data_IF_220697642768
#
_entry.id   IF_220697642768
#
_cell.length_a   1.000
_cell.length_b   1.000
_cell.length_c   1.000
_cell.angle_alpha   90.00
_cell.angle_beta   90.00
_cell.angle_gamma   90.00
#
_symmetry.space_group_name_H-M   'P 1'
#
loop_
_entity.id
_entity.type
_entity.pdbx_description
1 polymer ?
#
# COMPACT_ATOMS: atom_id res chain seq x y z
N UNK A 1 -3.76 -15.60 -31.25
CA UNK A 1 -2.96 -14.47 -31.37
C UNK A 1 -3.36 -13.35 -31.29
N UNK A 2 -3.73 -12.97 -32.30
CA UNK A 2 -4.16 -11.79 -32.45
C UNK A 2 -5.42 -11.36 -30.79
N UNK A 3 -6.08 -12.29 -30.93
CA UNK A 3 -7.49 -12.38 -30.38
C UNK A 3 -6.98 -11.79 -28.69
N UNK A 4 -5.96 -12.06 -28.52
CA UNK A 4 -5.38 -12.39 -27.16
C UNK A 4 -5.04 -10.36 -26.95
N UNK A 5 -4.44 -9.83 -27.88
CA UNK A 5 -3.65 -8.17 -27.88
C UNK A 5 -5.22 -7.56 -28.04
N UNK A 6 -6.20 -7.70 -29.18
CA UNK A 6 -7.36 -7.33 -29.32
C UNK A 6 -8.38 -7.19 -27.72
N UNK A 7 -8.37 -8.38 -27.04
CA UNK A 7 -9.29 -8.04 -26.16
C UNK A 7 -8.71 -7.35 -24.72
N UNK A 8 -7.33 -7.66 -25.28
CA UNK A 8 -6.09 -6.57 -24.03
C UNK A 8 -6.57 -4.51 -24.59
N UNK A 9 -6.79 -4.56 -25.68
CA UNK A 9 -7.06 -3.18 -26.16
C UNK A 9 -8.58 -2.45 -25.50
N UNK A 10 -8.65 -1.06 -25.32
CA UNK A 10 -9.78 -0.49 -24.56
C UNK A 10 -10.32 -0.36 -25.83
N UNK A 11 -11.76 -0.33 -25.87
CA UNK A 11 -12.55 -0.24 -27.10
C UNK A 11 -12.53 1.40 -26.98
N UNK A 12 -12.13 1.67 -28.33
CA UNK A 12 -12.70 2.98 -29.35
C UNK A 12 -14.53 3.69 -28.00
N UNK A 13 -14.06 4.56 -27.25
CA UNK A 13 -15.44 4.60 -26.37
C UNK A 13 -16.42 5.45 -27.98
N UNK A 14 -17.84 4.84 -27.90
CA UNK A 14 -18.80 5.45 -28.77
C UNK A 14 -19.67 6.49 -28.27
N UNK A 15 -18.96 7.35 -26.96
CA UNK A 15 -19.94 8.13 -26.65
C UNK A 15 -19.38 8.93 -25.40
N UNK A 16 -19.09 10.51 -25.17
CA UNK A 16 -18.37 10.85 -23.87
C UNK A 16 -19.68 10.05 -22.68
N UNK A 17 -18.02 9.63 -21.90
CA UNK A 17 -18.86 9.45 -20.47
C UNK A 17 -19.60 10.44 -19.74
N UNK A 18 -21.06 10.46 -19.08
CA UNK A 18 -21.57 10.91 -18.50
C UNK A 18 -20.83 12.00 -17.13
N UNK A 19 -19.74 11.41 -16.44
CA UNK A 19 -18.90 11.60 -15.23
C UNK A 19 -17.90 13.11 -16.35
N UNK A 20 -18.33 13.13 -17.45
CA UNK A 20 -17.09 14.18 -17.89
C UNK A 20 -18.07 15.28 -18.54
N UNK A 21 -19.01 15.27 -18.75
CA UNK A 21 -20.05 16.28 -18.83
C UNK A 21 -20.37 17.11 -17.58
N UNK A 22 -20.72 16.08 -16.37
CA UNK A 22 -20.99 17.22 -14.88
C UNK A 22 -19.76 17.55 -14.24
N UNK A 23 -19.77 18.71 -13.67
CA UNK A 23 -19.14 19.30 -12.75
C UNK A 23 -18.85 19.19 -11.34
N UNK A 24 -19.62 18.72 -11.22
CA UNK A 24 -19.81 17.87 -9.16
C UNK A 24 -18.41 17.47 -8.83
N UNK A 25 -18.51 17.59 -7.76
CA UNK A 25 -17.30 16.66 -6.98
C UNK A 25 -16.90 15.16 -7.37
N UNK A 26 -17.86 14.97 -7.67
CA UNK A 26 -18.00 13.06 -7.85
C UNK A 26 -17.60 13.03 -9.25
N UNK A 27 -17.78 14.01 -10.33
CA UNK A 27 -17.41 13.70 -11.57
C UNK A 27 -15.57 14.56 -11.69
N UNK A 28 -15.85 15.30 -10.84
CA UNK A 28 -14.32 15.34 -10.94
C UNK A 28 -13.34 14.88 -10.43
N UNK A 29 -13.69 14.14 -9.54
CA UNK A 29 -13.09 13.10 -9.10
C UNK A 29 -12.98 12.21 -9.34
N UNK A 30 -13.61 11.87 -10.65
CA UNK A 30 -13.99 10.06 -11.56
C UNK A 30 -13.04 10.69 -12.64
N UNK A 31 -12.86 11.93 -13.42
CA UNK A 31 -11.64 11.72 -13.94
C UNK A 31 -10.67 12.13 -13.28
N UNK A 32 -10.36 12.61 -12.57
CA UNK A 32 -9.26 12.63 -11.75
C UNK A 32 -8.11 11.29 -11.74
N UNK A 33 -9.59 10.17 -11.54
CA UNK A 33 -8.88 8.85 -11.46
C UNK A 33 -8.82 8.24 -12.83
N UNK A 34 -9.48 8.46 -13.68
CA UNK A 34 -9.28 7.75 -14.87
C UNK A 34 -8.34 8.35 -15.83
N UNK A 35 -7.90 9.68 -15.38
CA UNK A 35 -6.60 10.27 -15.82
C UNK A 35 -5.17 9.80 -15.31
N UNK A 36 -5.92 9.47 -13.80
CA UNK A 36 -4.37 8.94 -13.10
C UNK A 36 -4.27 7.16 -14.02
N UNK A 37 -5.44 6.68 -14.25
CA UNK A 37 -5.17 5.30 -14.71
C UNK A 37 -4.07 5.56 -16.26
N UNK A 38 -4.70 6.59 -17.05
CA UNK A 38 -4.20 6.69 -18.49
C UNK A 38 -2.81 7.22 -18.50
N UNK A 39 -2.42 7.97 -17.35
CA UNK A 39 -0.98 8.48 -17.32
C UNK A 39 -0.04 7.15 -16.74
N UNK A 40 -0.43 6.53 -15.82
CA UNK A 40 0.15 5.73 -14.90
C UNK A 40 0.15 4.35 -15.49
N UNK A 41 -1.00 3.65 -16.33
CA UNK A 41 -0.92 2.33 -16.81
C UNK A 41 -1.66 2.30 -18.21
N UNK A 42 -2.09 3.46 -18.48
CA UNK A 42 -2.72 2.88 -20.17
C UNK A 42 -3.67 2.52 -19.94
N UNK A 43 -4.76 2.48 -18.53
CA UNK A 43 -6.39 1.91 -18.55
C UNK A 43 -7.05 2.72 -18.76
N UNK A 44 -6.92 4.19 -18.56
CA UNK A 44 -7.92 5.01 -18.48
C UNK A 44 -8.11 5.34 -19.94
N UNK A 45 -10.00 5.42 -19.69
CA UNK A 45 -10.59 5.30 -20.84
C UNK A 45 -10.28 6.73 -21.70
N UNK A 46 -9.89 6.91 -23.25
CA UNK A 46 -9.59 7.73 -24.33
C UNK A 46 -10.95 8.86 -24.12
N UNK A 47 -11.01 10.06 -24.23
CA UNK A 47 -12.01 10.97 -25.04
C UNK A 47 -12.16 10.25 -26.16
N UNK A 48 -13.47 10.95 -26.72
CA UNK A 48 -13.94 10.10 -28.14
C UNK A 48 -13.45 11.28 -28.87
N UNK A 49 -13.40 12.45 -28.76
CA UNK A 49 -12.56 13.55 -29.23
C UNK A 49 -11.15 13.24 -29.93
N UNK A 50 -10.29 12.64 -29.07
CA UNK A 50 -9.12 12.09 -29.75
C UNK A 50 -8.96 11.62 -31.34
N UNK A 51 -10.15 10.82 -31.15
CA UNK A 51 -10.52 10.04 -32.61
C UNK A 51 -11.34 10.89 -33.58
N UNK A 52 -11.71 11.83 -33.28
CA UNK A 52 -12.05 12.30 -34.23
C UNK A 52 -11.90 12.96 -35.47
N UNK A 53 -12.32 13.21 -36.75
CA UNK A 53 -11.89 13.46 -38.00
C UNK A 53 -11.24 14.67 -38.29
N UNK A 54 -11.17 15.82 -37.05
CA UNK A 54 -11.22 17.20 -36.95
C UNK A 54 -9.97 17.45 -35.82
N UNK A 55 -8.98 17.28 -36.29
CA UNK A 55 -7.91 17.93 -34.84
C UNK A 55 -8.52 19.03 -34.04
N UNK A 56 -7.78 19.17 -33.20
CA UNK A 56 -8.07 20.26 -31.94
C UNK A 56 -7.19 21.32 -32.14
N UNK A 57 -5.82 20.88 -33.25
CA UNK A 57 -5.07 22.19 -33.23
C UNK A 57 -4.50 21.59 -34.81
N UNK A 58 -3.65 22.60 -35.50
CA UNK A 58 -2.62 21.95 -36.78
C UNK A 58 -1.76 21.50 -36.86
N UNK A 59 -1.56 20.30 -37.77
CA UNK A 59 -0.07 19.96 -37.56
C UNK A 59 0.74 21.12 -37.87
N UNK A 60 1.92 20.90 -37.20
CA UNK A 60 3.05 21.65 -37.01
C UNK A 60 4.32 21.00 -37.51
N UNK A 61 5.23 20.49 -38.20
CA UNK A 61 6.38 19.78 -38.44
C UNK A 61 7.45 20.57 -37.60
N UNK A 62 7.39 21.60 -37.65
CA UNK A 62 9.09 22.15 -36.98
C UNK A 62 8.64 22.03 -35.29
N UNK A 63 8.11 21.72 -34.84
CA UNK A 63 8.09 20.81 -33.32
C UNK A 63 8.83 19.62 -33.21
N UNK A 64 8.96 18.72 -34.74
CA UNK A 64 10.03 17.91 -34.52
C UNK A 64 11.34 18.20 -35.48
N UNK A 65 11.97 19.54 -35.57
CA UNK A 65 12.79 19.30 -36.19
C UNK A 65 13.73 19.68 -35.41
N UNK A 66 14.78 18.52 -35.21
CA UNK A 66 15.94 19.48 -34.18
C UNK A 66 17.08 20.06 -34.56
N UNK A 67 17.46 20.45 -33.36
CA UNK A 67 18.45 21.68 -33.17
C UNK A 67 19.60 21.50 -33.47
N UNK A 68 20.98 22.29 -33.73
CA UNK A 68 21.87 21.80 -34.21
C UNK A 68 23.00 20.91 -33.21
N UNK A 69 22.25 20.84 -31.74
CA UNK A 69 22.59 19.80 -30.80
C UNK A 69 22.02 19.63 -29.47
N UNK A 70 22.12 19.04 -28.49
CA UNK A 70 21.36 18.53 -27.23
C UNK A 70 21.31 19.44 -26.59
N UNK A 71 22.16 20.45 -26.45
CA UNK A 71 22.74 21.68 -25.76
C UNK A 71 21.42 22.58 -25.85
N UNK A 72 21.36 23.06 -27.04
CA UNK A 72 20.23 23.88 -27.82
C UNK A 72 18.98 23.50 -27.85
N UNK A 73 18.77 22.04 -27.68
CA UNK A 73 17.31 21.79 -27.08
C UNK A 73 16.98 21.68 -25.65
N UNK A 74 17.88 21.39 -24.74
CA UNK A 74 17.71 21.81 -23.59
C UNK A 74 17.24 23.06 -23.13
N UNK A 75 17.95 24.37 -23.94
CA UNK A 75 18.03 25.52 -23.37
C UNK A 75 16.49 25.94 -24.35
N UNK A 76 16.79 25.02 -25.65
CA UNK A 76 15.06 25.44 -25.85
C UNK A 76 13.45 24.99 -24.92
N UNK A 77 13.71 24.14 -24.51
CA UNK A 77 13.02 23.35 -23.38
C UNK A 77 12.77 24.79 -22.08
N UNK A 78 13.92 24.92 -21.81
CA UNK A 78 14.18 25.83 -20.42
C UNK A 78 13.31 26.89 -21.05
N UNK A 79 13.83 27.60 -21.79
CA UNK A 79 13.15 28.84 -22.62
C UNK A 79 12.10 28.53 -22.62
N UNK A 80 11.09 27.90 -22.97
CA UNK A 80 9.49 27.45 -23.31
C UNK A 80 8.86 27.58 -21.82
N UNK A 81 9.57 26.40 -21.32
CA UNK A 81 8.74 27.26 -19.47
C UNK A 81 8.42 28.09 -19.17
N UNK A 82 10.15 28.92 -18.96
CA UNK A 82 10.38 30.25 -18.75
C UNK A 82 9.34 31.70 -19.42
N UNK A 83 9.11 31.33 -20.35
CA UNK A 83 8.26 31.86 -21.81
C UNK A 83 6.96 32.12 -21.44
N UNK A 84 6.58 30.79 -20.74
CA UNK A 84 5.13 30.74 -20.12
C UNK A 84 5.35 30.73 -18.44
N UNK A 85 6.38 31.53 -17.87
CA UNK A 85 5.64 31.81 -16.75
C UNK A 85 6.31 30.58 -15.60
N UNK A 86 6.92 30.06 -15.88
CA UNK A 86 7.64 29.02 -15.12
C UNK A 86 8.62 29.01 -14.48
N UNK A 87 9.36 28.64 -13.91
CA UNK A 87 10.84 28.10 -13.21
C UNK A 87 10.86 26.82 -13.68
N UNK A 88 12.50 26.17 -13.81
CA UNK A 88 12.73 24.86 -14.06
C UNK A 88 13.51 24.55 -12.99
N UNK A 89 13.53 23.49 -12.22
CA UNK A 89 14.20 23.31 -11.33
C UNK A 89 15.42 22.40 -11.75
N UNK A 90 16.63 22.12 -11.37
CA UNK A 90 17.50 20.66 -12.38
C UNK A 90 18.21 20.80 -10.52
N UNK A 91 18.31 19.43 -10.36
CA UNK A 91 19.30 19.23 -9.10
C UNK A 91 19.80 17.79 -10.09
N UNK A 92 21.29 18.35 -10.41
CA UNK A 92 22.56 17.31 -10.21
C UNK A 92 22.55 15.63 -9.17
N UNK A 93 22.13 14.74 -9.45
CA UNK A 93 22.09 13.23 -8.87
C UNK A 93 23.00 12.06 -9.43
N UNK A 94 24.10 12.71 -10.14
CA UNK A 94 25.13 12.13 -10.83
C UNK A 94 25.95 11.17 -9.97
N UNK A 95 25.59 11.33 -8.40
CA UNK A 95 26.47 10.62 -7.46
C UNK A 95 27.03 9.23 -7.30
N UNK A 96 26.32 8.51 -8.34
CA UNK A 96 26.70 6.73 -9.08
C UNK A 96 27.51 7.04 -10.27
N UNK A 97 28.14 8.17 -10.42
CA UNK A 97 29.10 8.08 -10.75
C UNK A 97 28.86 8.08 -12.94
N UNK A 98 27.84 8.52 -12.83
CA UNK A 98 27.26 8.50 -14.35
C UNK A 98 26.03 9.99 -14.59
N UNK A 99 26.23 10.80 -15.52
CA UNK A 99 25.56 11.48 -15.72
C UNK A 99 23.56 11.40 -14.99
N UNK A 100 23.42 12.32 -14.04
CA UNK A 100 22.03 11.97 -14.06
C UNK A 100 21.39 13.00 -13.34
N UNK A 101 20.16 13.42 -13.85
CA UNK A 101 19.51 14.97 -13.22
C UNK A 101 18.04 14.42 -12.29
N UNK A 102 17.60 15.59 -11.38
CA UNK A 102 15.70 15.75 -11.49
C UNK A 102 15.76 16.54 -11.87
N UNK A 103 14.60 16.68 -12.71
CA UNK A 103 14.41 18.37 -13.10
C UNK A 103 12.35 18.10 -12.62
N UNK A 104 12.15 19.20 -11.68
CA UNK A 104 11.08 19.78 -11.51
C UNK A 104 10.65 21.21 -12.37
N UNK A 105 9.37 20.97 -12.72
CA UNK A 105 8.86 22.24 -13.35
C UNK A 105 7.47 22.23 -12.49
N UNK A 106 7.23 23.18 -12.15
CA UNK A 106 5.95 23.85 -11.26
C UNK A 106 4.84 23.39 -12.27
N UNK A 107 3.73 22.45 -11.75
CA UNK A 107 1.95 22.82 -12.25
C UNK A 107 2.26 21.57 -13.94
N UNK A 108 3.27 21.34 -14.35
CA UNK A 108 3.96 20.66 -15.37
C UNK A 108 4.17 18.91 -14.52
N UNK A 109 5.55 19.04 -14.00
CA UNK A 109 5.76 17.86 -13.48
C UNK A 109 4.93 17.54 -12.03
N UNK A 110 4.07 18.22 -11.48
CA UNK A 110 3.27 18.07 -10.36
C UNK A 110 2.29 17.08 -10.26
N UNK A 111 1.80 16.31 -11.18
CA UNK A 111 1.49 15.14 -11.81
C UNK A 111 2.52 13.75 -11.19
N UNK A 112 2.25 13.11 -10.23
CA UNK A 112 2.92 11.40 -10.19
C UNK A 112 1.63 10.74 -9.40
N UNK A 113 1.84 9.47 -9.43
CA UNK A 113 0.69 8.58 -8.45
C UNK A 113 1.28 8.51 -7.64
N UNK A 114 1.36 9.69 -6.46
CA UNK A 114 0.91 10.03 -4.93
C UNK A 114 -0.09 11.44 -5.01
N UNK A 115 -0.61 12.16 -6.24
CA UNK A 115 -1.08 13.58 -6.71
C UNK A 115 -2.48 13.39 -5.94
N UNK A 116 -3.02 11.98 -6.19
CA UNK A 116 -4.38 11.92 -6.04
C UNK A 116 -4.98 12.46 -4.76
N UNK A 117 -6.06 13.09 -4.55
CA UNK A 117 -6.50 13.45 -3.13
C UNK A 117 -6.61 12.16 -2.80
N UNK A 118 -6.89 11.39 -1.23
CA UNK A 118 -7.55 10.55 -0.86
C UNK A 118 -8.92 10.71 -1.41
N UNK A 119 -9.94 10.15 -1.39
CA UNK A 119 -11.44 10.04 -2.15
C UNK A 119 -12.35 10.40 -0.84
N UNK A 120 -11.88 10.78 0.47
CA UNK A 120 -12.14 11.18 1.65
C UNK A 120 -11.46 11.93 2.60
N UNK A 121 -10.22 12.41 2.47
CA UNK A 121 -9.31 13.18 2.86
C UNK A 121 -8.79 12.57 4.31
N UNK A 122 -8.70 11.72 4.24
CA UNK A 122 -8.37 10.65 5.64
C UNK A 122 -6.61 10.30 5.66
N UNK A 123 -5.89 10.73 4.04
CA UNK A 123 -4.65 10.27 4.04
C UNK A 123 -3.55 10.96 5.19
N UNK A 124 -3.81 12.18 4.94
CA UNK A 124 -2.85 12.94 6.01
C UNK A 124 -2.57 12.70 7.46
N UNK A 125 -3.95 12.53 8.16
CA UNK A 125 -4.34 12.01 9.43
C UNK A 125 -3.35 10.70 10.21
N UNK A 126 -3.96 10.09 9.08
CA UNK A 126 -3.51 8.70 9.40
C UNK A 126 -2.04 8.36 9.84
N UNK A 127 -0.94 9.07 8.76
CA UNK A 127 0.26 8.75 8.92
C UNK A 127 0.90 9.27 10.37
N UNK A 128 0.68 10.72 10.98
CA UNK A 128 0.73 11.04 11.93
C UNK A 128 0.84 9.53 13.30
N UNK A 129 -1.02 9.00 13.23
CA UNK A 129 -1.44 7.76 14.11
C UNK A 129 -0.23 6.77 13.94
N UNK A 130 0.34 6.76 12.74
CA UNK A 130 1.07 5.13 12.81
C UNK A 130 2.48 5.52 13.18
N UNK A 131 2.93 6.38 12.95
CA UNK A 131 4.09 7.08 13.26
C UNK A 131 4.31 7.38 15.14
N UNK A 132 3.45 7.11 15.41
CA UNK A 132 3.52 7.01 17.17
C UNK A 132 2.97 5.87 17.62
N UNK A 133 2.65 5.10 16.99
CA UNK A 133 2.40 3.53 17.56
C UNK A 133 3.75 3.02 16.94
N UNK A 134 4.50 3.26 15.85
CA UNK A 134 5.09 1.92 14.80
C UNK A 134 6.11 1.04 15.82
N UNK A 135 6.92 2.30 16.71
CA UNK A 135 7.84 1.42 17.47
C UNK A 135 6.82 0.09 18.47
N UNK A 136 5.85 0.21 18.96
CA UNK A 136 5.30 -0.42 19.82
C UNK A 136 4.69 -1.86 19.42
N UNK A 137 4.34 -1.61 17.79
CA UNK A 137 4.03 -2.35 17.08
C UNK A 137 4.50 -3.70 16.80
N UNK A 138 5.99 -3.08 16.54
CA UNK A 138 7.04 -4.01 15.90
C UNK A 138 7.60 -4.84 17.44
N UNK A 139 7.31 -3.98 19.01
CA UNK A 139 7.63 -5.05 20.04
C UNK A 139 6.11 -5.05 20.47
N UNK A 140 5.26 -5.61 19.91
CA UNK A 140 3.82 -5.51 20.56
C UNK A 140 3.66 -6.87 21.66
N UNK A 141 4.65 -7.88 21.62
CA UNK A 141 4.59 -8.99 22.62
C UNK A 141 5.28 -8.07 23.71
N UNK A 142 5.47 -6.96 24.34
CA UNK A 142 6.04 -6.98 25.40
C UNK A 142 5.32 -5.48 25.92
N UNK A 143 4.45 -5.02 25.07
CA UNK A 143 3.22 -4.01 25.26
C UNK A 143 2.43 -4.48 26.40
N UNK A 144 2.01 -3.38 27.25
CA UNK A 144 1.38 -3.15 28.48
C UNK A 144 -0.26 -3.55 27.82
N UNK A 145 -1.13 -3.68 28.83
CA UNK A 145 -2.74 -3.68 27.97
C UNK A 145 -3.01 -1.90 27.68
N UNK A 146 -2.68 -0.92 28.47
CA UNK A 146 -3.13 0.19 27.73
C UNK A 146 -2.38 0.57 26.82
N UNK A 147 -0.59 0.12 26.16
CA UNK A 147 -0.53 0.64 24.82
C UNK A 147 -0.85 -0.44 23.86
N UNK A 148 -1.76 -1.89 23.96
CA UNK A 148 -2.10 -2.44 23.07
C UNK A 148 -3.47 -1.71 23.26
N UNK A 149 -4.48 -1.10 24.09
CA UNK A 149 -5.50 -0.52 23.62
C UNK A 149 -5.04 0.56 22.55
N UNK A 150 -3.81 1.23 23.39
CA UNK A 150 -3.84 3.02 22.19
C UNK A 150 -3.52 1.90 20.90
N UNK A 151 -2.46 1.37 20.52
CA UNK A 151 -2.53 0.69 19.36
C UNK A 151 -3.75 0.41 18.71
N UNK A 152 -4.86 -0.87 19.40
CA UNK A 152 -5.70 -0.77 18.61
C UNK A 152 -6.48 -0.05 18.42
N UNK A 153 -6.87 1.17 19.38
CA UNK A 153 -7.55 2.71 18.42
C UNK A 153 -6.82 3.59 17.76
N UNK A 154 -5.69 3.39 17.39
CA UNK A 154 -5.29 3.97 15.75
C UNK A 154 -5.30 3.45 14.87
N UNK A 155 -5.04 1.90 14.98
CA UNK A 155 -5.14 1.42 14.06
C UNK A 155 -6.62 1.11 13.55
N UNK A 156 -7.84 0.83 14.32
CA UNK A 156 -9.21 1.32 14.02
C UNK A 156 -9.51 2.29 13.08
N UNK A 157 -8.70 3.45 13.11
CA UNK A 157 -8.77 5.04 12.12
C UNK A 157 -8.63 4.15 10.37
N UNK A 158 -8.17 2.70 10.34
CA UNK A 158 -7.77 2.14 8.86
C UNK A 158 -9.06 1.19 8.15
N UNK A 159 -8.75 0.98 6.90
CA UNK A 159 -9.45 -0.06 6.51
C UNK A 159 -9.29 -1.59 7.09
N UNK A 160 -10.02 -2.60 7.61
CA UNK A 160 -9.44 -3.82 8.23
C UNK A 160 -9.29 -4.83 6.99
N UNK A 161 -9.70 -4.68 5.83
CA UNK A 161 -8.72 -5.06 4.69
C UNK A 161 -7.58 -5.11 4.49
N UNK A 162 -6.93 -3.57 5.10
CA UNK A 162 -5.75 -3.28 4.36
C UNK A 162 -4.50 -4.39 4.83
N UNK A 163 -3.71 -4.79 3.99
CA UNK A 163 -2.44 -5.60 4.73
C UNK A 163 -1.66 -4.77 5.86
N UNK A 164 -1.17 -5.63 6.46
CA UNK A 164 -0.21 -4.99 7.32
C UNK A 164 1.26 -4.40 6.73
N UNK A 165 1.42 -5.56 5.48
CA UNK A 165 2.81 -5.29 5.14
C UNK A 165 2.51 -3.98 4.55
N UNK A 166 1.71 -3.67 4.11
CA UNK A 166 1.11 -1.75 3.22
C UNK A 166 0.79 -1.18 4.21
N UNK A 167 0.51 -1.35 5.11
CA UNK A 167 0.23 -0.11 6.38
C UNK A 167 2.05 0.33 7.27
N UNK A 168 2.76 -0.56 7.42
CA UNK A 168 3.96 -0.05 8.16
C UNK A 168 4.99 -0.19 6.79
N UNK A 169 4.72 0.14 5.65
CA UNK A 169 5.68 0.04 4.71
C UNK A 169 6.69 -1.09 4.78
N UNK A 170 6.05 -2.50 4.87
CA UNK A 170 7.48 -4.13 4.69
C UNK A 170 7.03 -4.71 4.14
N UNK A 171 8.03 -4.45 2.94
CA UNK A 171 8.16 -5.90 1.76
C UNK A 171 8.42 -7.28 2.40
N UNK A 172 8.03 -8.14 1.75
CA UNK A 172 8.68 -9.59 2.29
C UNK A 172 8.33 -10.50 0.99
N UNK A 173 8.83 -11.32 0.38
CA UNK A 173 9.22 -12.21 -0.47
C UNK A 173 7.39 -12.58 -1.22
N UNK A 174 6.77 -12.99 -2.25
CA UNK A 174 5.34 -13.04 -2.79
C UNK A 174 4.86 -14.53 -1.84
N UNK A 175 5.83 -15.33 -2.02
CA UNK A 175 5.49 -16.55 -1.07
C UNK A 175 4.92 -16.73 0.65
N UNK A 176 5.74 -15.29 1.02
CA UNK A 176 4.91 -15.37 2.27
C UNK A 176 3.93 -14.96 2.59
N UNK A 177 3.62 -16.20 3.80
CA UNK A 177 1.87 -16.17 4.25
C UNK A 177 1.44 -15.03 4.86
N UNK A 178 2.47 -14.13 5.60
CA UNK A 178 2.43 -12.73 6.02
C UNK A 178 1.84 -11.69 5.16
N UNK A 179 1.95 -12.32 3.64
CA UNK A 179 1.22 -11.26 2.39
C UNK A 179 0.19 -11.33 2.58
N UNK A 180 -0.78 -12.19 3.23
CA UNK A 180 -2.48 -12.72 3.32
C UNK A 180 -2.41 -12.30 4.77
N UNK A 181 -1.83 -11.41 5.64
CA UNK A 181 -2.59 -11.08 6.72
C UNK A 181 -2.90 -8.95 6.94
N UNK A 182 -3.99 -9.05 7.14
CA UNK A 182 -4.36 -7.29 7.22
C UNK A 182 -4.76 -7.70 8.68
N UNK A 183 -5.16 -6.05 8.61
CA UNK A 183 -5.59 -5.22 9.78
C UNK A 183 -6.39 -6.24 10.60
N UNK A 184 -7.75 -6.56 10.32
CA UNK A 184 -8.57 -6.96 10.87
C UNK A 184 -8.20 -8.22 11.84
N UNK A 185 -7.34 -9.20 11.03
CA UNK A 185 -6.70 -10.28 11.86
C UNK A 185 -5.92 -9.82 12.74
N UNK A 186 -4.61 -8.76 12.95
CA UNK A 186 -4.42 -8.22 14.42
C UNK A 186 -4.86 -7.72 15.28
N UNK A 187 -5.82 -6.98 14.98
CA UNK A 187 -6.60 -6.22 15.75
C UNK A 187 -7.85 -7.48 16.44
N UNK A 188 -8.36 -8.76 15.92
CA UNK A 188 -8.70 -9.76 16.81
C UNK A 188 -7.40 -10.30 18.16
N UNK A 189 -6.13 -10.13 17.38
CA UNK A 189 -5.25 -10.57 18.41
C UNK A 189 -5.01 -9.57 19.26
N UNK A 190 -5.12 -8.83 19.22
CA UNK A 190 -4.99 -7.53 20.13
C UNK A 190 -6.03 -7.32 21.21
N UNK A 191 -7.60 -7.42 20.70
CA UNK A 191 -8.58 -7.69 21.55
C UNK A 191 -8.53 -8.89 22.69
N UNK A 192 -8.06 -10.03 21.67
CA UNK A 192 -8.50 -11.17 22.49
C UNK A 192 -7.43 -10.98 23.76
N UNK A 193 -6.07 -10.43 23.17
CA UNK A 193 -4.71 -10.49 24.60
C UNK A 193 -5.85 -9.31 25.52
N UNK A 194 -6.42 -7.99 25.64
CA UNK A 194 -7.29 -7.62 26.22
C UNK A 194 -8.74 -8.47 26.96
N UNK A 195 -8.66 -9.71 26.67
CA UNK A 195 -9.94 -9.91 27.11
C UNK A 195 -11.36 -9.16 26.48
N UNK A 196 -11.01 -8.85 25.49
CA UNK A 196 -12.14 -8.02 24.78
C UNK A 196 -13.18 -8.82 23.97
N UNK A 197 -13.35 -9.96 23.62
CA UNK A 197 -14.10 -10.74 22.97
C UNK A 197 -15.20 -10.55 21.85
N UNK A 198 -16.19 -9.50 22.40
CA UNK A 198 -16.56 -8.99 21.31
C UNK A 198 -15.93 -8.39 19.99
N UNK A 199 -15.10 -7.42 20.40
CA UNK A 199 -14.44 -6.85 19.37
C UNK A 199 -13.16 -7.69 18.99
N UNK A 200 -12.71 -8.75 19.28
CA UNK A 200 -12.05 -9.58 18.77
C UNK A 200 -12.61 -10.48 17.68
N UNK A 201 -14.02 -11.01 18.26
CA UNK A 201 -15.25 -11.76 16.88
C UNK A 201 -15.56 -11.11 16.32
N UNK A 202 -15.57 -9.77 16.26
CA UNK A 202 -16.30 -8.57 15.44
C UNK A 202 -14.83 -8.47 14.22
N UNK A 203 -13.88 -8.83 14.78
CA UNK A 203 -12.46 -7.87 13.65
C UNK A 203 -12.41 -9.87 13.14
N UNK A 204 -12.43 -10.90 13.70
CA UNK A 204 -12.30 -11.58 13.27
C UNK A 204 -13.37 -12.30 11.75
N UNK A 205 -13.85 -11.75 12.21
CA UNK A 205 -15.57 -11.76 11.20
C UNK A 205 -15.09 -11.14 9.86
N UNK A 206 -14.72 -9.87 10.26
CA UNK A 206 -14.08 -8.61 8.69
C UNK A 206 -12.74 -9.49 8.29
N UNK A 207 -11.99 -10.46 9.00
CA UNK A 207 -10.94 -11.02 8.49
C UNK A 207 -11.34 -12.45 7.57
N UNK A 208 -12.32 -12.70 8.37
CA UNK A 208 -12.79 -14.06 6.95
C UNK A 208 -13.54 -13.39 5.85
N UNK A 209 -14.49 -12.25 6.31
CA UNK A 209 -14.64 -12.00 4.97
C UNK A 209 -13.97 -11.61 3.57
N UNK A 210 -12.49 -11.15 4.53
CA UNK A 210 -11.75 -10.92 3.26
C UNK A 210 -10.89 -12.34 2.41
N UNK A 211 -11.56 -13.32 2.77
CA UNK A 211 -10.95 -14.47 2.49
C UNK A 211 -11.70 -15.11 1.51
N UNK A 212 -11.42 -15.73 -0.10
CA UNK A 212 -12.22 -16.55 -0.20
C UNK A 212 -13.06 -17.73 0.04
N UNK A 213 -11.75 -18.57 0.90
CA UNK A 213 -11.89 -19.55 1.98
C UNK A 213 -12.16 -19.43 3.23
N UNK A 214 -12.60 -19.79 4.39
CA UNK A 214 -12.58 -20.08 5.48
C UNK A 214 -12.18 -21.31 6.13
N UNK A 215 -11.20 -21.77 5.81
CA UNK A 215 -10.50 -23.39 6.13
C UNK A 215 -10.85 -23.61 7.55
N UNK A 216 -11.11 -25.41 8.41
CA UNK A 216 -11.57 -25.30 9.11
C UNK A 216 -11.17 -24.83 10.60
N UNK A 217 -9.57 -24.76 10.25
CA UNK A 217 -9.11 -23.92 11.70
C UNK A 217 -9.73 -22.76 11.77
N UNK A 218 -9.58 -21.77 11.16
CA UNK A 218 -10.80 -20.38 11.03
C UNK A 218 -12.14 -20.64 11.91
N UNK A 219 -13.08 -21.79 11.44
CA UNK A 219 -13.83 -22.34 11.63
C UNK A 219 -14.12 -22.39 13.21
N UNK A 220 -12.94 -22.70 13.65
CA UNK A 220 -12.77 -23.38 14.99
C UNK A 220 -12.45 -22.44 15.69
N UNK A 221 -11.80 -21.24 15.38
CA UNK A 221 -11.39 -20.05 16.22
C UNK A 221 -12.65 -19.35 16.43
N UNK A 222 -13.38 -19.16 15.39
CA UNK A 222 -14.80 -18.32 15.30
C UNK A 222 -15.57 -18.86 16.30
N UNK A 223 -15.62 -20.26 16.02
CA UNK A 223 -16.67 -20.94 17.45
C UNK A 223 -16.24 -20.93 18.81
N UNK A 224 -14.87 -20.71 18.95
CA UNK A 224 -14.22 -20.56 20.47
C UNK A 224 -14.69 -19.18 20.24
N UNK A 225 -14.18 -17.73 20.39
CA UNK A 225 -14.40 -16.63 19.91
C UNK A 225 -16.10 -16.67 20.19
N UNK A 226 -17.08 -16.71 19.56
CA UNK A 226 -18.21 -17.04 19.95
C UNK A 226 -18.67 -17.28 21.39
N UNK A 227 -17.77 -18.96 21.60
CA UNK A 227 -18.34 -19.20 23.05
C UNK A 227 -17.81 -18.38 24.21
N UNK A 228 -16.75 -17.66 24.08
CA UNK A 228 -15.95 -16.37 24.66
C UNK A 228 -17.17 -15.12 24.81
N UNK A 229 -17.70 -14.89 23.91
CA UNK A 229 -18.29 -13.67 24.01
C UNK A 229 -19.85 -14.34 24.60
N UNK A 230 -20.17 -15.19 24.96
CA UNK A 230 -20.98 -15.93 25.32
C UNK A 230 -20.75 -16.57 26.79
N UNK A 231 -19.57 -15.72 27.44
CA UNK A 231 -19.25 -16.23 28.84
C UNK A 231 -18.74 -17.48 29.20
N UNK A 232 -18.19 -17.79 28.24
CA UNK A 232 -17.87 -20.02 28.37
C UNK A 232 -16.42 -19.24 28.95
N UNK A 233 -15.90 -20.25 29.87
CA UNK A 233 -14.78 -20.26 30.21
C UNK A 233 -13.85 -21.06 29.10
N UNK A 234 -12.19 -20.49 28.90
CA UNK A 234 -11.55 -21.71 28.57
C UNK A 234 -12.06 -23.63 28.58
N UNK A 235 -12.09 -24.07 29.23
CA UNK A 235 -12.26 -25.29 29.37
C UNK A 235 -13.83 -25.78 29.29
N UNK A 236 -14.77 -24.93 29.10
CA UNK A 236 -15.83 -25.17 28.92
C UNK A 236 -16.03 -25.19 27.41
N UNK A 237 -15.32 -24.21 26.51
CA UNK A 237 -15.43 -24.20 25.48
C UNK A 237 -14.73 -25.14 24.67
N UNK A 238 -14.34 -26.54 24.97
CA UNK A 238 -13.54 -27.60 24.65
C UNK A 238 -14.54 -28.53 24.47
N UNK A 239 -15.26 -28.51 25.39
CA UNK A 239 -16.47 -29.74 25.08
C UNK A 239 -17.48 -29.10 23.53
N UNK A 240 -17.81 -27.64 23.83
CA UNK A 240 -18.69 -27.61 22.76
C UNK A 240 -17.97 -27.92 21.18
N UNK A 241 -16.16 -27.37 21.02
CA UNK A 241 -15.85 -27.25 19.84
C UNK A 241 -15.60 -28.71 19.79
N UNK A 242 -15.40 -29.87 20.56
CA UNK A 242 -15.36 -31.24 20.49
C UNK A 242 -16.56 -31.86 19.74
N UNK A 243 -17.53 -31.20 20.39
CA UNK A 243 -18.95 -31.77 19.85
C UNK A 243 -19.45 -31.02 18.45
N UNK A 244 -18.95 -30.23 18.43
CA UNK A 244 -19.05 -29.61 16.77
C UNK A 244 -18.58 -30.53 15.96
N UNK A 245 -17.16 -30.54 15.94
CA UNK A 245 -16.07 -31.49 15.14
C UNK A 245 -16.84 -32.22 14.98
N UNK A 246 -16.77 -32.96 15.44
CA UNK A 246 -17.57 -34.85 15.49
C UNK A 246 -18.70 -34.97 14.62
N UNK A 247 -19.87 -33.62 14.66
CA UNK A 247 -20.66 -33.61 13.88
C UNK A 247 -20.63 -32.80 12.27
N UNK A 248 -19.07 -32.36 11.81
CA UNK A 248 -18.49 -31.80 10.84
C UNK A 248 -17.37 -32.40 10.41
N UNK A 249 -17.14 -33.68 11.10
CA UNK A 249 -15.96 -34.84 10.87
C UNK A 249 -14.80 -34.04 10.74
N UNK A 250 -14.33 -32.96 10.93
CA UNK A 250 -13.38 -32.58 11.90
C UNK A 250 -12.13 -33.34 12.75
N UNK A 251 -11.06 -33.80 12.11
CA UNK A 251 -10.52 -34.00 13.22
C UNK A 251 -10.24 -33.88 14.65
N UNK A 252 -9.93 -34.46 15.40
CA UNK A 252 -9.47 -33.96 16.93
C UNK A 252 -8.69 -33.34 17.35
N UNK A 253 -7.16 -33.83 16.26
CA UNK A 253 -6.40 -33.20 16.51
C UNK A 253 -6.42 -31.51 16.08
N UNK A 254 -7.27 -30.87 15.23
CA UNK A 254 -7.43 -29.74 15.28
C UNK A 254 -7.79 -28.89 16.62
N UNK A 255 -8.94 -29.63 16.99
CA UNK A 255 -9.57 -28.87 18.30
C UNK A 255 -8.51 -28.97 19.15
N UNK A 256 -8.00 -29.79 19.62
CA UNK A 256 -6.69 -29.73 20.39
C UNK A 256 -5.70 -28.88 20.30
N UNK A 257 -5.54 -28.32 18.64
CA UNK A 257 -4.25 -27.08 18.47
C UNK A 257 -5.33 -25.98 18.57
N UNK A 258 -6.14 -25.37 18.18
CA UNK A 258 -7.31 -24.32 18.69
C UNK A 258 -7.17 -24.26 19.98
N UNK A 259 -7.77 -25.21 20.74
CA UNK A 259 -7.59 -24.60 22.50
C UNK A 259 -6.23 -24.21 22.65
N UNK A 260 -4.75 -25.30 22.21
CA UNK A 260 -3.49 -24.89 22.57
C UNK A 260 -3.17 -23.11 22.06
N UNK A 261 -3.60 -23.16 20.61
CA UNK A 261 -3.52 -21.61 20.35
C UNK A 261 -4.06 -20.52 21.21
N UNK A 262 -5.57 -20.65 21.57
CA UNK A 262 -6.12 -19.99 22.47
C UNK A 262 -6.07 -20.13 23.81
N UNK A 263 -5.32 -21.01 24.17
CA UNK A 263 -5.39 -21.12 26.24
C UNK A 263 -4.56 -19.75 26.52
N UNK A 264 -3.67 -19.29 26.46
CA UNK A 264 -3.32 -17.97 26.59
C UNK A 264 -3.71 -16.58 25.95
N UNK A 265 -4.13 -15.80 26.33
CA UNK A 265 -4.02 -14.57 24.97
C UNK A 265 -3.34 -14.07 24.53
N UNK A 266 -1.63 -14.32 24.99
CA UNK A 266 -0.70 -14.10 24.16
C UNK A 266 -0.19 -14.97 23.56
N UNK A 267 -0.52 -16.24 23.37
CA UNK A 267 -0.49 -17.43 22.81
C UNK A 267 0.21 -17.50 21.27
N UNK A 268 -1.66 -16.42 20.79
CA UNK A 268 -1.77 -16.74 19.43
C UNK A 268 -0.73 -15.41 18.66
N UNK A 269 -0.36 -14.93 19.46
CA UNK A 269 0.93 -14.10 18.88
C UNK A 269 2.29 -14.75 18.79
N UNK A 270 2.49 -15.54 19.62
CA UNK A 270 3.35 -16.74 19.77
C UNK A 270 3.20 -17.47 18.04
N UNK A 271 2.51 -17.88 17.52
CA UNK A 271 2.31 -18.44 16.32
C UNK A 271 1.94 -17.55 15.41
N UNK A 272 1.86 -16.41 15.73
CA UNK A 272 1.82 -15.28 14.30
C UNK A 272 3.27 -14.37 14.92
N UNK A 273 4.76 -15.17 14.35
CA UNK A 273 5.37 -14.01 14.02
C UNK A 273 5.59 -12.93 13.57
N UNK A 274 5.43 -11.20 14.53
CA UNK A 274 5.24 -10.08 13.59
C UNK A 274 6.92 -9.41 13.43
N UNK A 275 6.93 -8.66 12.56
CA UNK A 275 8.09 -7.78 11.89
C UNK A 275 8.82 -7.09 13.79
N UNK A 276 9.93 -7.43 13.66
CA UNK A 276 11.21 -6.40 14.66
C UNK A 276 11.41 -5.33 14.54
N UNK A 277 11.19 -4.47 12.71
CA UNK A 277 12.16 -3.34 13.07
C UNK A 277 11.88 -2.84 13.95
N UNK A 278 13.46 -1.84 13.92
CA UNK A 278 14.77 -2.00 13.06
C UNK A 278 15.23 -2.81 13.38
N UNK A 279 14.74 -3.58 14.94
CA UNK A 279 16.14 -4.87 15.64
C UNK A 279 15.97 -6.02 14.70
N UNK A 280 16.23 -6.73 13.46
CA UNK A 280 16.49 -7.29 12.47
C UNK A 280 17.19 -8.57 13.16
N UNK A 281 18.28 -8.81 13.74
CA UNK A 281 18.73 -10.10 13.84
C UNK A 281 18.49 -11.14 14.71
N UNK A 282 17.33 -11.06 15.55
CA UNK A 282 16.56 -11.97 15.75
C UNK A 282 14.66 -11.45 15.34
N UNK A 283 14.48 -11.08 14.08
CA UNK A 283 13.25 -10.81 13.62
C UNK A 283 12.84 -12.23 13.00
N UNK A 284 11.67 -12.49 13.36
CA UNK A 284 11.04 -14.06 12.90
C UNK A 284 10.63 -13.88 11.29
N UNK A 285 10.72 -12.30 10.76
CA UNK A 285 10.26 -12.98 9.22
C UNK A 285 11.93 -12.25 8.68
N UNK A 286 12.97 -12.96 9.27
CA UNK A 286 14.22 -12.37 8.76
C UNK A 286 14.23 -12.60 7.06
N UNK A 287 13.96 -14.04 7.19
CA UNK A 287 14.51 -14.59 5.88
C UNK A 287 13.51 -13.88 4.41
N UNK A 288 12.44 -14.21 4.79
CA UNK A 288 11.11 -13.79 3.37
C UNK A 288 11.46 -11.64 3.52
N UNK A 289 12.29 -11.18 4.46
CA UNK A 289 12.59 -9.54 4.51
C UNK A 289 13.13 -9.42 3.47
N UNK A 290 12.44 -8.35 2.29
CA UNK A 290 12.76 -7.50 1.65
C UNK A 290 13.82 -6.12 1.85
N UNK A 291 12.82 -5.42 2.62
CA UNK A 291 12.86 -4.45 3.62
C UNK A 291 14.18 -4.58 4.13
N UNK A 292 14.84 -5.18 4.74
CA UNK A 292 16.05 -4.83 5.31
C UNK A 292 17.28 -4.96 3.94
N UNK A 293 16.85 -5.47 2.86
CA UNK A 293 18.12 -5.15 1.58
C UNK A 293 17.80 -3.81 0.93
N UNK A 294 16.59 -3.34 0.49
CA UNK A 294 16.14 -1.94 0.65
C UNK A 294 17.08 -1.04 1.45
N UNK A 295 16.75 -1.12 2.56
CA UNK A 295 17.06 -0.46 3.67
C UNK A 295 19.04 -0.43 3.52
N UNK A 296 19.86 -1.48 3.58
CA UNK A 296 21.15 -1.37 2.99
C UNK A 296 21.22 -0.65 1.69
N UNK A 297 20.26 -0.91 0.53
CA UNK A 297 21.10 -0.38 -0.61
C UNK A 297 20.93 0.75 -0.35
N UNK A 298 19.83 1.30 0.17
CA UNK A 298 19.54 2.65 0.77
C UNK A 298 20.70 3.92 1.26
N UNK A 299 21.23 2.94 2.51
CA UNK A 299 22.63 3.35 3.05
C UNK A 299 23.69 3.81 2.17
N UNK A 300 23.90 2.46 1.62
CA UNK A 300 25.23 2.49 0.25
C UNK A 300 24.62 4.07 -0.77
N UNK A 301 23.55 3.98 -1.49
CA UNK A 301 23.73 5.24 -1.84
C UNK A 301 23.41 6.25 -1.34
N UNK A 302 23.08 6.80 -0.16
CA UNK A 302 23.07 7.93 0.91
C UNK A 302 24.74 7.96 1.09
N UNK A 303 25.67 6.93 1.51
CA UNK A 303 26.85 7.17 1.65
C UNK A 303 27.58 7.84 0.48
N UNK A 304 27.22 7.41 -0.68
CA UNK A 304 27.59 7.67 -2.17
C UNK A 304 27.54 9.67 -2.54
N UNK A 305 25.91 9.92 -1.64
CA UNK A 305 24.84 10.77 -2.36
C UNK A 305 25.72 11.86 -1.65
N UNK A 306 26.35 11.76 -0.07
CA UNK A 306 26.88 12.49 1.00
C UNK A 306 28.79 13.13 0.50
N UNK A 307 28.88 12.24 -0.09
CA UNK A 307 30.99 12.01 -0.67
C UNK A 307 30.79 13.02 -2.19
N UNK A 308 29.41 13.37 -2.82
CA UNK A 308 29.10 13.90 -3.91
C UNK A 308 30.16 15.57 -4.34
N UNK A 309 31.32 16.28 -4.67
CA UNK A 309 31.83 17.32 -4.86
C UNK A 309 30.91 18.43 -5.26
N UNK A 310 30.68 19.73 -5.30
CA UNK A 310 29.68 20.46 -5.87
C UNK A 310 30.05 20.34 -7.21
N UNK A 311 28.25 20.98 -7.46
CA UNK A 311 27.86 21.38 -8.73
C UNK A 311 28.47 22.45 -9.67
N UNK A 312 29.43 21.62 -10.22
CA UNK A 312 30.18 22.43 -11.38
C UNK A 312 29.38 21.80 -12.60
N UNK A 313 28.84 20.67 -12.58
CA UNK A 313 28.50 19.87 -14.05
C UNK A 313 27.24 20.37 -14.81
N UNK A 314 26.29 21.22 -13.99
CA UNK A 314 25.20 21.83 -14.58
C UNK A 314 25.55 23.60 -15.29
N UNK A 315 26.70 24.01 -15.09
CA UNK A 315 26.75 25.10 -15.42
C UNK A 315 26.71 26.33 -16.84
N UNK A 316 26.47 24.74 -17.51
CA UNK A 316 26.28 25.17 -19.20
C UNK A 316 25.16 25.55 -19.29
N UNK A 317 23.93 25.21 -18.60
CA UNK A 317 22.44 24.96 -19.00
C UNK A 317 21.94 26.64 -18.71
N UNK A 318 22.72 27.50 -18.14
CA UNK A 318 22.20 28.83 -17.15
C UNK A 318 23.35 29.72 -18.53
N UNK A 319 23.98 29.19 -19.11
CA UNK A 319 24.78 30.21 -20.15
C UNK A 319 24.08 30.04 -20.99
#
# INVERSE_FOLDING_TARGET
>A
DSDQFDAAMLEIPASVPEYFLRQDSEARNTRFHVFTHFTTDNSGVFPPALFGDSPSYSFDPSTFTPLKSYEEEVRRLVRFFHDNGKNVYIRDVSFLGFPSVFVYVPEFSAQGRKSAPPVDGSGKFQLVDLDSIEHLFFDIAHCSSQQLTDIAHRLASFAPSVPITQLFNIELTADSPWQQMNLAFVLTQIHYSLGNYDQALSHFKQFCATRIETGPYYTMVKHYLEARVEGQKHTQVQTKLSSFAENQEIESALVKQVMTDMAEPYSIQASTPLPRCPHCTACPLSDPCQTRHKLNLARTVYSNMKSMPSTEALAWIMA
#
